data_IF_004500696652
#
_entry.id   IF_004500696652
#
_cell.length_a   1.000
_cell.length_b   1.000
_cell.length_c   1.000
_cell.angle_alpha   90.00
_cell.angle_beta   90.00
_cell.angle_gamma   90.00
#
_symmetry.space_group_name_H-M   'P 1'
#
loop_
_entity.id
_entity.type
_entity.pdbx_description
1 polymer ?
#
# COMPACT_ATOMS: atom_id res chain seq x y z
N UNK A 1 -14.75 -5.70 -32.25
CA UNK A 1 -13.60 -6.16 -31.24
C UNK A 1 -13.35 -5.69 -29.71
N UNK A 2 -12.69 -6.66 -28.91
CA UNK A 2 -12.42 -6.67 -27.81
C UNK A 2 -11.35 -5.75 -27.27
N UNK A 3 -11.64 -4.36 -26.77
CA UNK A 3 -10.26 -3.82 -25.80
C UNK A 3 -9.78 -4.69 -25.03
N UNK A 4 -9.06 -4.13 -25.01
CA UNK A 4 -8.03 -4.25 -23.70
C UNK A 4 -8.58 -4.33 -22.47
N UNK A 5 -8.88 -4.71 -21.21
CA UNK A 5 -9.24 -4.01 -19.65
C UNK A 5 -8.59 -3.19 -19.15
N UNK A 6 -8.46 -2.48 -18.21
CA UNK A 6 -7.77 -1.74 -17.34
C UNK A 6 -6.88 -2.78 -16.50
N UNK A 7 -7.31 -3.86 -16.14
CA UNK A 7 -6.35 -4.61 -15.26
C UNK A 7 -5.57 -5.56 -16.21
N UNK A 8 -5.76 -5.55 -17.25
CA UNK A 8 -4.79 -6.21 -18.39
C UNK A 8 -3.43 -4.56 -19.17
N UNK A 9 -4.26 -3.77 -19.22
CA UNK A 9 -3.26 -2.40 -19.33
C UNK A 9 -2.12 -2.50 -18.21
N UNK A 10 -2.39 -2.80 -17.12
CA UNK A 10 -1.66 -2.67 -15.80
C UNK A 10 -0.54 -3.58 -15.77
N UNK A 11 -1.14 -4.72 -15.86
CA UNK A 11 -0.18 -6.18 -16.30
C UNK A 11 1.36 -5.65 -16.97
N UNK A 12 0.83 -5.48 -18.39
CA UNK A 12 1.64 -4.88 -19.41
C UNK A 12 2.29 -3.48 -18.77
N UNK A 13 2.07 -2.37 -18.20
CA UNK A 13 3.20 -1.71 -17.56
C UNK A 13 3.49 -2.14 -16.30
N UNK A 14 3.83 -3.55 -15.45
CA UNK A 14 4.08 -3.84 -15.20
C UNK A 14 5.44 -4.98 -15.51
N UNK A 15 5.45 -5.07 -16.83
CA UNK A 15 6.19 -6.07 -17.76
C UNK A 15 5.71 -7.38 -18.07
N UNK A 16 4.44 -7.48 -17.86
CA UNK A 16 4.08 -9.40 -17.87
C UNK A 16 3.32 -9.34 -19.16
N UNK A 17 4.08 -10.02 -19.80
CA UNK A 17 4.02 -9.93 -21.39
C UNK A 17 3.32 -10.84 -22.08
N UNK A 18 2.01 -9.71 -21.67
CA UNK A 18 0.54 -10.54 -22.60
C UNK A 18 -0.33 -9.29 -23.49
N UNK A 19 0.10 -10.24 -24.68
CA UNK A 19 -1.05 -9.50 -26.32
C UNK A 19 -0.06 -8.52 -26.41
N UNK A 20 1.24 -8.13 -26.83
CA UNK A 20 1.36 -7.67 -27.71
C UNK A 20 1.22 -6.95 -28.75
N UNK A 21 0.10 -8.24 -29.96
CA UNK A 21 0.18 -8.03 -30.79
C UNK A 21 -1.00 -7.12 -30.97
N UNK A 22 -2.03 -7.07 -29.84
CA UNK A 22 -3.40 -6.28 -29.76
C UNK A 22 -3.28 -4.85 -29.75
N UNK A 23 -2.02 -4.82 -29.22
CA UNK A 23 -1.36 -3.32 -29.16
C UNK A 23 -0.76 -2.91 -30.31
N UNK A 24 0.39 -3.48 -30.81
CA UNK A 24 0.34 -2.99 -32.51
C UNK A 24 -0.89 -2.76 -33.18
N UNK A 25 -2.31 -3.31 -33.18
CA UNK A 25 -3.51 -3.66 -34.23
C UNK A 25 -4.87 -2.59 -33.76
N UNK A 26 -4.57 -1.55 -32.54
CA UNK A 26 -5.82 -1.29 -32.02
C UNK A 26 -4.99 0.24 -31.24
N UNK A 27 -5.45 1.63 -32.20
CA UNK A 27 -4.88 2.86 -31.84
C UNK A 27 -5.52 3.24 -30.42
N UNK A 28 -6.89 3.10 -30.10
CA UNK A 28 -7.24 3.06 -28.87
C UNK A 28 -6.71 2.85 -27.71
N UNK A 29 -5.86 1.40 -27.49
CA UNK A 29 -5.55 1.03 -26.72
C UNK A 29 -4.00 1.40 -26.21
N UNK A 30 -3.45 1.41 -27.52
CA UNK A 30 -1.79 2.04 -27.83
C UNK A 30 -2.29 3.61 -27.11
N UNK A 31 -3.02 4.65 -26.72
CA UNK A 31 -3.55 5.87 -26.86
C UNK A 31 -3.42 5.27 -24.56
N UNK A 32 -4.38 4.85 -24.58
CA UNK A 32 -4.39 4.24 -22.98
C UNK A 32 -3.31 3.76 -22.24
N UNK A 33 -2.57 2.99 -22.99
CA UNK A 33 -1.13 2.42 -22.57
C UNK A 33 -0.06 3.77 -22.35
N UNK A 34 -0.11 4.61 -23.86
CA UNK A 34 0.59 6.03 -23.24
C UNK A 34 0.25 6.95 -22.33
N UNK A 35 -0.98 7.12 -22.09
CA UNK A 35 -1.72 7.91 -21.06
C UNK A 35 -1.11 7.45 -19.41
N UNK A 36 -1.42 6.63 -19.37
CA UNK A 36 -0.64 5.59 -17.90
C UNK A 36 0.79 5.57 -18.19
N UNK A 37 1.49 5.01 -19.15
CA UNK A 37 2.93 5.17 -18.84
C UNK A 37 3.37 6.63 -18.61
N UNK A 38 2.16 7.87 -19.24
CA UNK A 38 2.66 8.98 -18.88
C UNK A 38 2.81 9.71 -17.36
N UNK A 39 1.34 8.89 -16.95
CA UNK A 39 1.04 9.36 -15.11
C UNK A 39 2.35 8.38 -14.45
N UNK A 40 2.38 7.39 -14.70
CA UNK A 40 3.38 6.63 -14.28
C UNK A 40 5.20 7.40 -13.73
N UNK A 41 5.45 7.97 -15.52
CA UNK A 41 6.30 8.63 -15.04
C UNK A 41 6.42 10.01 -14.49
N UNK A 42 4.87 10.95 -14.40
CA UNK A 42 4.93 11.83 -13.67
C UNK A 42 5.18 11.57 -12.39
N UNK A 43 4.33 10.88 -11.14
CA UNK A 43 4.75 10.22 -10.75
C UNK A 43 5.92 9.91 -10.09
N UNK A 44 6.76 9.09 -10.84
CA UNK A 44 7.85 8.56 -10.36
C UNK A 44 8.74 10.14 -10.35
N UNK A 45 8.66 11.05 -11.43
CA UNK A 45 9.28 12.47 -11.46
C UNK A 45 9.56 13.08 -10.25
N UNK A 46 7.73 13.19 -9.74
CA UNK A 46 7.19 13.80 -8.07
C UNK A 46 8.03 13.20 -7.23
N UNK A 47 8.10 12.08 -7.52
CA UNK A 47 8.67 10.89 -6.29
C UNK A 47 9.89 11.25 -6.14
N UNK A 48 10.66 11.33 -6.90
CA UNK A 48 12.19 11.47 -7.45
C UNK A 48 13.16 12.64 -6.06
N UNK A 49 12.55 13.60 -5.83
CA UNK A 49 13.34 14.35 -5.54
C UNK A 49 13.16 13.69 -3.23
N UNK A 50 12.05 12.61 -2.88
CA UNK A 50 11.94 11.84 -1.93
C UNK A 50 12.85 11.36 -1.41
N UNK A 51 13.95 12.04 -0.56
CA UNK A 51 15.19 10.96 0.17
C UNK A 51 14.34 10.52 1.38
N UNK A 52 14.50 9.63 1.60
CA UNK A 52 13.99 8.70 2.99
C UNK A 52 15.19 8.99 3.94
N UNK A 53 14.70 9.71 4.88
CA UNK A 53 15.69 10.11 6.15
C UNK A 53 16.87 8.56 6.28
N UNK A 54 18.16 8.67 6.42
CA UNK A 54 19.27 7.91 6.75
C UNK A 54 18.69 6.63 7.89
N UNK A 55 17.84 7.33 9.52
CA UNK A 55 17.46 6.59 9.96
C UNK A 55 16.32 5.37 10.10
N UNK A 56 15.78 6.04 8.35
CA UNK A 56 14.42 4.86 8.19
C UNK A 56 14.82 4.24 7.01
N UNK A 57 16.20 4.40 6.22
CA UNK A 57 16.78 3.59 5.22
C UNK A 57 17.62 2.56 5.88
N UNK A 58 18.44 2.96 7.71
CA UNK A 58 18.68 1.90 8.27
C UNK A 58 18.11 1.04 9.23
N UNK A 59 16.68 1.31 9.40
CA UNK A 59 16.14 0.52 9.85
C UNK A 59 14.90 -0.64 8.73
N UNK A 60 15.17 0.14 7.46
CA UNK A 60 14.98 -0.76 6.84
C UNK A 60 15.73 -1.96 6.57
N UNK A 61 17.32 -1.65 6.16
CA UNK A 61 18.07 -2.19 6.28
C UNK A 61 18.25 -3.05 7.09
N UNK A 62 17.94 -3.11 8.12
CA UNK A 62 18.22 -3.71 9.51
C UNK A 62 17.27 -4.52 9.60
N UNK A 63 15.91 -4.53 9.46
CA UNK A 63 14.51 -5.53 9.06
C UNK A 63 15.09 -6.24 8.08
N UNK A 64 15.55 -6.16 6.90
CA UNK A 64 15.80 -6.91 5.78
C UNK A 64 16.89 -8.06 5.73
N UNK A 65 17.91 -7.22 6.66
CA UNK A 65 19.07 -7.86 7.08
C UNK A 65 18.53 -9.45 8.33
N UNK A 66 18.16 -8.51 9.37
CA UNK A 66 17.58 -9.43 10.72
C UNK A 66 16.57 -10.72 9.69
N UNK A 67 15.70 -10.45 8.99
CA UNK A 67 14.88 -11.13 8.48
C UNK A 67 15.07 -11.89 6.99
N UNK A 68 16.71 -12.40 6.89
CA UNK A 68 17.69 -13.22 6.18
C UNK A 68 17.12 -14.06 6.68
N UNK A 69 16.95 -15.26 6.50
CA UNK A 69 16.49 -16.55 5.99
C UNK A 69 18.03 -17.34 7.06
N UNK A 70 18.40 -17.27 8.42
CA UNK A 70 19.52 -17.83 8.84
C UNK A 70 19.41 -19.17 8.29
N UNK A 71 20.21 -19.33 7.15
CA UNK A 71 20.94 -20.48 7.03
C UNK A 71 21.09 -21.56 7.74
N UNK A 72 19.93 -22.83 7.65
CA UNK A 72 19.56 -23.76 8.24
C UNK A 72 21.05 -24.99 7.94
N UNK A 73 22.35 -24.79 8.59
CA UNK A 73 22.93 -25.40 9.14
C UNK A 73 22.43 -26.70 8.97
N UNK A 74 22.89 -27.78 7.75
CA UNK A 74 22.41 -29.32 8.25
C UNK A 74 22.53 -29.90 9.43
N UNK A 75 22.35 -29.90 10.18
CA UNK A 75 23.22 -31.12 11.13
C UNK A 75 23.27 -32.54 10.15
N UNK A 76 24.17 -32.65 9.75
CA UNK A 76 24.68 -34.30 8.66
C UNK A 76 25.02 -35.20 9.46
N UNK A 77 23.86 -36.26 9.47
CA UNK A 77 24.09 -37.06 10.11
C UNK A 77 25.51 -37.86 9.48
N UNK A 78 26.06 -38.52 9.65
CA UNK A 78 27.44 -39.39 9.48
C UNK A 78 27.19 -40.16 8.80
N UNK A 79 26.72 -40.60 6.96
CA UNK A 79 26.59 -41.76 6.62
C UNK A 79 27.51 -41.92 5.46
N UNK A 80 27.80 -43.49 5.83
CA UNK A 80 29.00 -44.10 5.53
C UNK A 80 29.11 -44.14 3.50
N UNK A 81 29.76 -44.23 2.82
CA UNK A 81 30.42 -44.76 1.71
C UNK A 81 29.33 -45.24 1.04
N UNK A 82 28.60 -45.21 -0.13
CA UNK A 82 27.51 -46.04 -0.99
C UNK A 82 28.02 -45.58 -2.01
N UNK A 83 29.09 -45.74 -2.85
CA UNK A 83 29.27 -45.51 -4.26
C UNK A 83 28.43 -45.27 -5.15
N UNK A 84 28.73 -43.75 -6.00
CA UNK A 84 28.52 -43.73 -7.21
C UNK A 84 27.57 -44.67 -8.00
N UNK A 85 26.60 -44.25 -8.85
CA UNK A 85 25.60 -44.23 -9.50
C UNK A 85 24.29 -43.75 -10.40
N UNK A 86 24.12 -42.83 -9.54
CA UNK A 86 22.62 -42.49 -9.84
C UNK A 86 22.77 -40.81 -10.51
N UNK A 87 24.04 -40.67 -11.23
CA UNK A 87 24.04 -39.54 -11.74
C UNK A 87 23.54 -40.01 -13.41
N UNK A 88 21.94 -39.64 -13.17
CA UNK A 88 21.61 -39.74 -14.39
C UNK A 88 20.00 -39.27 -14.88
N UNK A 89 19.51 -39.25 -13.49
CA UNK A 89 18.06 -38.85 -13.38
C UNK A 89 18.08 -37.44 -12.33
N UNK A 90 18.18 -36.22 -12.92
CA UNK A 90 18.15 -35.02 -12.31
C UNK A 90 16.99 -34.54 -13.14
N UNK A 91 15.64 -34.34 -12.89
CA UNK A 91 14.64 -33.85 -13.57
C UNK A 91 14.70 -32.70 -12.57
N UNK A 92 14.53 -30.90 -13.30
CA UNK A 92 14.26 -30.27 -12.92
C UNK A 92 13.16 -29.98 -11.57
N UNK A 93 12.77 -30.57 -10.77
CA UNK A 93 11.88 -30.30 -8.97
C UNK A 93 12.01 -29.16 -8.45
N UNK A 94 12.64 -28.51 -8.85
CA UNK A 94 13.18 -27.35 -8.27
C UNK A 94 12.00 -25.91 -8.48
N UNK A 95 11.83 -25.82 -9.71
CA UNK A 95 11.01 -24.78 -9.98
C UNK A 95 9.47 -24.74 -9.40
N UNK A 96 9.05 -25.53 -8.73
CA UNK A 96 7.92 -25.60 -8.42
C UNK A 96 7.91 -24.91 -6.97
N UNK A 97 9.01 -25.18 -6.27
CA UNK A 97 9.21 -25.15 -5.12
C UNK A 97 9.67 -22.96 -5.34
N UNK A 98 10.13 -22.81 -6.33
CA UNK A 98 10.87 -21.08 -6.26
C UNK A 98 9.55 -20.63 -6.89
N UNK A 99 8.37 -21.03 -7.76
CA UNK A 99 7.28 -20.50 -8.31
C UNK A 99 6.37 -20.38 -7.07
N UNK A 100 6.59 -20.83 -5.78
CA UNK A 100 5.50 -21.28 -4.51
C UNK A 100 5.60 -20.35 -3.68
N UNK A 101 6.98 -20.00 -3.96
CA UNK A 101 7.78 -18.80 -2.84
C UNK A 101 7.53 -17.58 -3.28
N UNK A 102 7.59 -17.86 -4.46
CA UNK A 102 7.31 -16.55 -5.27
C UNK A 102 5.63 -15.96 -4.77
N UNK A 103 5.04 -16.70 -5.26
CA UNK A 103 3.12 -16.70 -5.04
C UNK A 103 3.02 -16.18 -3.79
N UNK A 104 3.60 -16.81 -2.89
CA UNK A 104 3.72 -16.24 -1.33
C UNK A 104 4.17 -15.28 -1.18
N UNK A 105 5.22 -14.81 -1.80
CA UNK A 105 5.41 -13.75 -1.75
C UNK A 105 5.19 -12.44 -2.12
N UNK A 106 4.06 -12.43 -3.58
CA UNK A 106 2.92 -12.00 -4.49
C UNK A 106 2.00 -11.40 -3.48
N UNK A 107 1.57 -12.51 -2.76
CA UNK A 107 0.46 -12.33 -1.90
C UNK A 107 0.69 -11.47 -0.83
N UNK A 108 2.08 -12.21 -0.57
CA UNK A 108 2.23 -10.67 0.56
C UNK A 108 2.23 -9.31 0.77
N UNK A 109 3.23 -8.88 -0.29
CA UNK A 109 3.29 -7.72 -1.13
C UNK A 109 1.73 -7.47 -1.91
N UNK A 110 1.04 -7.65 -1.95
CA UNK A 110 -0.19 -6.76 -3.13
C UNK A 110 -1.25 -6.94 -1.63
N UNK A 111 -1.40 -7.61 -0.44
CA UNK A 111 -2.35 -7.41 0.50
C UNK A 111 -2.29 -6.08 1.04
N UNK A 112 -2.94 -5.37 0.64
CA UNK A 112 -2.99 -4.20 1.62
C UNK A 112 -2.72 -4.59 2.99
N UNK A 113 -1.79 -4.07 4.02
CA UNK A 113 -2.15 -4.44 5.15
C UNK A 113 -3.08 -4.35 5.66
N UNK A 114 -3.41 -5.05 7.17
CA UNK A 114 -4.84 -4.53 7.89
C UNK A 114 -5.07 -3.60 8.20
N UNK A 115 -3.88 -2.62 8.30
CA UNK A 115 -4.19 -1.84 8.77
C UNK A 115 -4.32 -0.42 7.39
N UNK A 116 -3.75 -0.50 6.45
CA UNK A 116 -4.50 0.19 5.45
C UNK A 116 -6.28 -0.54 4.95
N UNK A 117 -6.66 -1.25 5.45
CA UNK A 117 -8.18 -1.86 4.77
C UNK A 117 -8.31 -1.49 6.27
N UNK A 118 -8.54 -0.88 7.74
CA UNK A 118 -8.60 -0.20 8.45
C UNK A 118 -8.82 0.94 8.42
N UNK A 119 -7.99 2.10 7.53
CA UNK A 119 -7.74 3.25 7.55
C UNK A 119 -9.00 3.54 6.15
N UNK A 120 -8.84 2.78 5.16
CA UNK A 120 -10.16 2.68 4.10
C UNK A 120 -11.48 2.61 5.11
N UNK A 121 -11.75 1.97 5.78
CA UNK A 121 -12.76 1.60 6.89
C UNK A 121 -13.03 3.12 7.39
N UNK A 122 -12.26 3.66 8.06
CA UNK A 122 -12.23 4.76 8.78
C UNK A 122 -12.76 5.93 7.68
N UNK A 123 -12.03 5.96 6.61
CA UNK A 123 -12.49 7.04 5.68
C UNK A 123 -13.96 7.33 4.91
N UNK A 124 -14.17 5.84 4.69
CA UNK A 124 -15.54 5.41 4.52
C UNK A 124 -16.33 5.49 4.60
N UNK A 125 -16.36 5.54 6.13
CA UNK A 125 -17.56 5.61 7.25
C UNK A 125 -17.78 7.12 7.14
N UNK A 126 -16.69 7.91 7.13
CA UNK A 126 -16.28 9.49 7.87
C UNK A 126 -17.21 9.90 6.44
N UNK A 127 -17.38 9.91 5.27
CA UNK A 127 -17.75 10.24 4.08
C UNK A 127 -18.98 10.28 4.04
N UNK A 128 -19.89 8.92 4.81
CA UNK A 128 -21.16 8.37 4.72
C UNK A 128 -22.02 9.66 5.83
N UNK A 129 -21.08 10.02 6.59
CA UNK A 129 -21.50 10.57 7.94
C UNK A 129 -22.66 9.36 8.78
N UNK A 130 -21.79 8.44 9.67
CA UNK A 130 -22.72 7.61 10.02
C UNK A 130 -22.96 7.92 11.64
N UNK A 131 -23.13 7.37 12.45
CA UNK A 131 -24.26 7.52 13.57
C UNK A 131 -22.96 8.61 14.93
N UNK A 132 -22.22 8.33 14.62
CA UNK A 132 -20.92 8.85 15.72
C UNK A 132 -20.54 10.29 15.05
N UNK A 133 -20.99 10.68 13.62
CA UNK A 133 -20.46 11.77 13.15
C UNK A 133 -21.06 12.78 13.91
N UNK A 134 -20.08 13.95 14.29
CA UNK A 134 -20.33 15.34 14.80
C UNK A 134 -19.76 16.30 13.41
N UNK A 135 -21.25 16.86 12.89
CA UNK A 135 -21.30 17.47 11.78
C UNK A 135 -21.11 19.35 12.64
N UNK A 136 -19.40 19.12 12.99
CA UNK A 136 -19.17 20.28 13.27
C UNK A 136 -18.14 20.94 12.40
N UNK A 137 -18.27 22.44 12.45
CA UNK A 137 -17.32 23.47 11.08
C UNK A 137 -16.41 24.52 11.51
N UNK A 138 -16.56 24.17 13.27
CA UNK A 138 -15.61 24.80 13.93
C UNK A 138 -14.45 24.82 14.43
N UNK A 139 -13.10 25.01 13.80
CA UNK A 139 -12.18 24.25 14.81
C UNK A 139 -11.86 23.98 16.05
N UNK A 140 -12.47 25.07 16.59
CA UNK A 140 -11.96 25.50 18.28
C UNK A 140 -12.74 25.04 18.80
N UNK A 141 -14.02 24.50 18.04
CA UNK A 141 -15.44 23.80 18.77
C UNK A 141 -14.84 22.52 19.01
N UNK A 142 -14.52 21.66 17.78
CA UNK A 142 -13.54 20.34 17.32
C UNK A 142 -12.28 20.17 18.26
N UNK A 143 -11.59 20.95 18.50
CA UNK A 143 -10.48 20.84 18.97
C UNK A 143 -10.68 20.65 20.83
N UNK A 144 -12.01 21.71 21.68
CA UNK A 144 -12.36 21.08 22.59
C UNK A 144 -13.02 19.71 22.33
N UNK A 145 -13.70 19.20 21.56
CA UNK A 145 -14.50 17.82 21.50
C UNK A 145 -13.46 16.73 21.61
N UNK A 146 -12.47 16.86 20.79
CA UNK A 146 -10.80 16.01 21.06
C UNK A 146 -10.20 15.93 22.39
N UNK A 147 -10.00 17.13 22.92
CA UNK A 147 -9.13 17.20 24.19
C UNK A 147 -10.15 16.86 25.33
N UNK A 148 -11.50 16.88 25.07
CA UNK A 148 -12.30 16.40 26.25
C UNK A 148 -12.57 14.40 26.26
N UNK A 149 -11.96 14.03 24.97
CA UNK A 149 -12.87 12.58 24.23
C UNK A 149 -11.06 11.60 24.43
N UNK A 150 -10.28 12.54 23.75
CA UNK A 150 -8.84 11.77 23.51
C UNK A 150 -7.79 12.48 24.50
N UNK A 151 -8.00 13.19 25.31
CA UNK A 151 -6.52 14.14 25.75
C UNK A 151 -6.24 14.67 25.29
N UNK A 152 -6.26 15.16 24.32
CA UNK A 152 -5.19 15.89 23.73
C UNK A 152 -5.85 16.60 22.21
N UNK A 153 -5.30 17.67 22.07
CA UNK A 153 -6.11 18.88 20.96
C UNK A 153 -5.30 17.75 19.63
N UNK A 154 -5.73 17.58 18.15
CA UNK A 154 -5.59 17.60 17.19
C UNK A 154 -4.91 18.42 16.54
N UNK A 155 -3.73 18.70 15.44
CA UNK A 155 -3.47 20.23 14.77
C UNK A 155 -4.63 19.92 13.49
N UNK A 156 -5.47 20.78 13.09
CA UNK A 156 -6.42 21.39 12.58
C UNK A 156 -5.84 21.99 11.68
N UNK A 157 -5.78 21.66 10.51
CA UNK A 157 -4.94 23.14 9.17
C UNK A 157 -5.77 24.35 9.16
N UNK A 158 -5.13 25.12 8.94
CA UNK A 158 -5.77 26.38 8.84
C UNK A 158 -6.61 25.99 7.81
N UNK A 159 -8.09 26.50 7.77
CA UNK A 159 -9.29 26.60 7.12
C UNK A 159 -9.27 27.51 5.82
N UNK A 160 -7.96 27.78 5.20
CA UNK A 160 -7.72 28.88 4.20
C UNK A 160 -7.49 28.27 2.98
N UNK A 161 -7.55 29.01 1.26
CA UNK A 161 -7.60 28.58 0.20
C UNK A 161 -8.68 27.62 0.06
N UNK A 162 -10.00 27.40 0.32
CA UNK A 162 -10.86 26.88 0.41
C UNK A 162 -11.24 25.37 0.46
N UNK A 163 -10.46 25.49 2.02
CA UNK A 163 -10.88 24.36 2.69
C UNK A 163 -11.80 24.53 3.91
N UNK A 164 -12.74 23.56 3.94
CA UNK A 164 -13.98 23.94 4.82
C UNK A 164 -14.10 22.53 5.63
N UNK A 165 -13.92 22.65 6.95
CA UNK A 165 -14.04 21.57 7.94
C UNK A 165 -15.43 20.86 7.84
N UNK A 166 -15.72 20.02 7.61
CA UNK A 166 -17.47 19.01 7.81
C UNK A 166 -17.92 19.16 8.89
N UNK A 167 -16.93 18.66 10.05
CA UNK A 167 -17.12 17.29 11.19
C UNK A 167 -15.89 16.37 11.56
N UNK A 168 -16.32 16.12 12.08
CA UNK A 168 -15.23 14.78 12.35
C UNK A 168 -16.01 13.44 13.33
N UNK A 169 -15.07 12.42 14.09
CA UNK A 169 -16.02 11.05 14.73
C UNK A 169 -14.37 10.56 15.81
N UNK A 170 -14.82 9.99 16.66
CA UNK A 170 -13.97 9.24 17.11
C UNK A 170 -13.67 7.80 16.54
N UNK A 171 -12.74 7.39 16.30
CA UNK A 171 -12.82 5.84 16.06
C UNK A 171 -11.64 4.99 16.58
N UNK A 172 -11.45 3.42 16.37
CA UNK A 172 -10.55 2.74 17.29
C UNK A 172 -9.60 2.63 15.72
N UNK A 173 -8.15 2.77 16.07
CA UNK A 173 -7.40 2.31 15.17
C UNK A 173 -6.15 1.85 15.60
N UNK A 174 -5.72 0.59 15.20
CA UNK A 174 -4.56 -0.58 16.06
C UNK A 174 -4.79 -0.67 17.26
N UNK A 175 -5.80 -0.39 17.66
CA UNK A 175 -7.10 -1.06 19.54
C UNK A 175 -6.15 0.45 19.74
N UNK A 176 -6.05 1.74 19.41
CA UNK A 176 -5.68 2.89 19.99
C UNK A 176 -7.25 4.32 19.64
N UNK A 177 -7.57 4.80 20.41
CA UNK A 177 -8.72 5.85 20.32
C UNK A 177 -7.89 6.91 19.27
N UNK A 178 -8.34 7.18 18.20
CA UNK A 178 -7.89 8.60 17.46
C UNK A 178 -9.07 9.06 17.03
N UNK A 179 -8.95 10.15 16.87
CA UNK A 179 -10.10 11.66 16.16
C UNK A 179 -9.76 11.55 14.56
N UNK A 180 -10.59 11.75 13.89
CA UNK A 180 -10.86 11.48 12.44
C UNK A 180 -11.51 12.96 12.33
N UNK A 181 -11.15 13.50 11.53
CA UNK A 181 -11.96 14.63 10.87
C UNK A 181 -12.63 14.77 9.01
N UNK A 182 -13.20 15.28 8.75
CA UNK A 182 -13.53 15.40 7.22
C UNK A 182 -13.02 16.79 6.83
N UNK A 183 -12.44 17.37 5.68
CA UNK A 183 -12.28 18.29 5.04
C UNK A 183 -12.48 18.37 3.84
N UNK A 184 -13.24 19.55 3.01
CA UNK A 184 -13.56 19.97 2.18
C UNK A 184 -12.63 20.55 1.31
N UNK A 185 -12.11 20.35 0.54
CA UNK A 185 -11.04 20.80 -0.93
C UNK A 185 -11.01 21.08 -1.91
N UNK A 186 -10.40 21.71 -2.67
CA UNK A 186 -11.30 22.55 -4.38
C UNK A 186 -11.09 21.32 -5.06
N UNK A 187 -10.22 20.20 -4.38
CA UNK A 187 -9.80 18.60 -5.38
C UNK A 187 -11.00 17.77 -4.98
N UNK A 188 -11.44 17.79 -4.00
CA UNK A 188 -13.00 17.02 -3.32
C UNK A 188 -12.43 16.62 -1.97
N UNK A 189 -13.46 15.44 -1.41
CA UNK A 189 -13.71 15.65 0.35
C UNK A 189 -12.63 14.68 0.67
N UNK A 190 -11.85 15.22 1.71
CA UNK A 190 -10.45 14.35 2.76
C UNK A 190 -10.96 14.24 3.66
N UNK A 191 -10.57 12.75 3.95
CA UNK A 191 -10.54 12.31 5.96
C UNK A 191 -8.95 12.23 6.34
N UNK A 192 -9.12 12.68 6.78
CA UNK A 192 -7.38 12.84 8.26
C UNK A 192 -7.84 12.14 9.71
N UNK A 193 -7.37 11.36 9.58
CA UNK A 193 -6.60 10.97 10.74
C UNK A 193 -5.61 10.95 11.96
N UNK A 194 -6.30 11.66 12.80
CA UNK A 194 -5.04 12.49 13.90
C UNK A 194 -4.68 11.36 14.96
N UNK A 195 -3.36 11.25 15.02
CA UNK A 195 -2.87 10.37 16.22
C UNK A 195 -2.34 10.99 16.88
N UNK A 196 -1.14 10.10 18.04
CA UNK A 196 -0.46 11.29 19.30
C UNK A 196 0.56 10.32 18.55
N UNK A 197 1.60 11.18 18.67
CA UNK A 197 2.92 10.90 17.86
C UNK A 197 3.47 9.85 19.86
#
# INVERSE_FOLDING_TARGET
MTHLTHEQIESILQGESLKTDHLNSCELCQSRLKEKQALATRLKTAFAGVVPSETLAEKIRSQITSNAPTEIKPDAPHIENVTHHWKRWAAPLSTIAAMLLLALLFKATLMPSPAYADLVGIHQHNLVQGDDYVPQTDPNILAAHFQETLGFNPRIPELNHGLQLRGCCIKHFKGRVVGSYVVDTPQGVISIVAVQD
#
